data_IF_472472549308
#
_entry.id   IF_472472549308
#
_cell.length_a   1.000
_cell.length_b   1.000
_cell.length_c   1.000
_cell.angle_alpha   90.00
_cell.angle_beta   90.00
_cell.angle_gamma   90.00
#
_symmetry.space_group_name_H-M   'P 1'
#
loop_
_entity.id
_entity.type
_entity.pdbx_description
1 polymer ?
#
# COMPACT_ATOMS: atom_id res chain seq x y z
N UNK A 1 0.85 -27.14 40.26
CA UNK A 1 0.78 -27.29 38.87
C UNK A 1 -0.28 -26.54 38.11
N UNK A 2 -0.95 -27.22 37.96
CA UNK A 2 -2.55 -26.49 37.16
C UNK A 2 -2.52 -25.15 37.34
N UNK A 3 -2.69 -24.69 38.15
CA UNK A 3 -3.13 -23.20 38.12
C UNK A 3 -2.34 -22.12 37.88
N UNK A 4 -0.69 -22.30 37.94
CA UNK A 4 0.19 -21.51 37.37
C UNK A 4 0.43 -21.50 35.84
N UNK A 5 -0.15 -22.31 35.31
CA UNK A 5 -0.42 -22.50 33.64
C UNK A 5 -1.12 -21.71 32.76
N UNK A 6 -2.41 -21.77 33.59
CA UNK A 6 -3.74 -20.93 33.60
C UNK A 6 -3.78 -19.75 33.78
N UNK A 7 -2.86 -19.28 34.74
CA UNK A 7 -2.39 -17.48 34.99
C UNK A 7 -1.67 -17.45 33.54
N UNK A 8 -0.28 -17.77 33.29
CA UNK A 8 0.66 -17.76 32.28
C UNK A 8 -0.34 -17.30 30.76
N UNK A 9 -1.01 -18.06 30.37
CA UNK A 9 -2.22 -18.25 29.31
C UNK A 9 -3.38 -16.84 29.67
N UNK A 10 -3.36 -16.33 30.73
CA UNK A 10 -4.27 -15.45 30.75
C UNK A 10 -3.55 -13.73 30.55
N UNK A 11 -2.54 -14.05 30.67
CA UNK A 11 -1.58 -12.68 30.86
C UNK A 11 -1.01 -12.50 29.51
N UNK A 12 -0.73 -13.73 28.59
CA UNK A 12 -0.54 -13.66 27.05
C UNK A 12 -1.67 -12.71 26.70
N UNK A 13 -3.06 -12.68 26.34
CA UNK A 13 -4.40 -12.61 25.85
C UNK A 13 -4.76 -11.15 26.66
N UNK A 14 -3.73 -10.53 27.96
CA UNK A 14 -3.96 -8.84 27.93
C UNK A 14 -2.76 -8.18 27.23
N UNK A 15 -1.43 -8.98 26.24
CA UNK A 15 -0.53 -7.67 26.03
C UNK A 15 -1.06 -7.34 24.53
N UNK A 16 -0.66 -6.05 24.83
CA UNK A 16 -1.44 -5.59 23.17
C UNK A 16 -0.45 -6.16 21.90
N UNK A 17 -0.69 -6.57 20.84
CA UNK A 17 0.16 -7.02 19.76
C UNK A 17 0.50 -5.20 19.08
N UNK A 18 1.48 -5.61 18.40
CA UNK A 18 1.74 -4.41 17.27
C UNK A 18 1.64 -5.12 16.00
N UNK A 19 1.20 -4.51 14.94
CA UNK A 19 1.14 -4.72 13.84
C UNK A 19 1.58 -3.91 13.15
N UNK A 20 2.29 -4.22 11.66
CA UNK A 20 3.01 -3.04 10.34
C UNK A 20 2.33 -3.29 9.44
N UNK A 21 2.23 -2.19 8.42
CA UNK A 21 1.12 -2.37 7.39
C UNK A 21 2.21 -1.79 6.27
N UNK A 22 2.62 -2.13 5.29
CA UNK A 22 3.70 -1.46 4.52
C UNK A 22 2.38 -1.36 3.09
N UNK A 23 2.82 0.07 2.56
CA UNK A 23 2.31 0.83 1.16
C UNK A 23 3.28 1.32 0.72
N UNK A 24 2.91 2.05 -0.77
CA UNK A 24 3.43 2.82 -1.82
C UNK A 24 2.05 3.31 -2.11
N UNK A 25 2.33 5.28 -1.83
CA UNK A 25 2.13 6.17 -2.22
C UNK A 25 2.88 7.07 -3.30
N UNK A 26 1.91 7.59 -4.44
CA UNK A 26 2.65 8.71 -5.05
C UNK A 26 3.00 9.75 -3.89
N UNK A 27 4.43 10.45 -4.50
CA UNK A 27 4.25 11.88 -3.46
C UNK A 27 3.58 13.01 -3.96
N UNK A 28 3.02 13.26 -2.87
CA UNK A 28 1.80 14.23 -2.69
C UNK A 28 1.34 15.47 -3.50
N UNK A 29 2.52 15.52 -4.53
CA UNK A 29 2.51 16.57 -5.29
C UNK A 29 1.61 16.31 -6.86
N UNK A 30 1.46 14.63 -7.01
CA UNK A 30 -0.31 14.17 -7.68
C UNK A 30 -1.37 14.54 -6.72
N UNK A 31 -2.11 15.18 -7.29
CA UNK A 31 -3.17 15.51 -6.47
C UNK A 31 -4.59 15.71 -8.04
N UNK A 32 -5.26 14.27 -7.89
CA UNK A 32 -6.14 14.36 -8.65
C UNK A 32 -7.17 14.23 -8.41
N UNK A 33 -8.63 14.91 -8.79
CA UNK A 33 -9.65 15.07 -7.57
C UNK A 33 -11.00 13.78 -8.21
N UNK A 34 -10.55 12.75 -9.67
CA UNK A 34 -10.91 12.25 -10.39
C UNK A 34 -10.27 10.95 -10.19
N UNK A 35 -8.87 10.95 -9.86
CA UNK A 35 -8.42 9.12 -9.61
C UNK A 35 -7.54 9.60 -8.70
N UNK A 36 -8.08 7.93 -8.08
CA UNK A 36 -6.44 7.74 -6.87
C UNK A 36 -5.52 6.81 -7.90
N UNK A 37 -4.21 6.87 -7.20
CA UNK A 37 -3.41 6.16 -7.56
C UNK A 37 -2.80 5.50 -6.37
N UNK A 38 -2.16 4.55 -6.23
CA UNK A 38 -1.52 3.42 -5.26
C UNK A 38 -0.81 2.41 -5.91
N UNK A 39 -0.16 1.48 -4.96
CA UNK A 39 0.92 0.29 -5.20
C UNK A 39 0.88 -0.48 -4.42
N UNK A 40 0.36 -1.89 -4.40
CA UNK A 40 0.31 -2.81 -3.55
C UNK A 40 0.99 -3.48 -3.39
N UNK A 41 1.10 -4.54 -2.76
CA UNK A 41 2.21 -5.27 -2.27
C UNK A 41 1.89 -6.87 -2.53
N UNK A 42 2.59 -7.86 -2.71
CA UNK A 42 2.43 -8.97 -2.65
C UNK A 42 1.55 -9.58 -1.09
N UNK A 43 2.61 -9.04 -0.04
CA UNK A 43 2.77 -9.11 1.15
C UNK A 43 2.47 -7.67 2.15
N UNK A 44 1.33 -7.02 2.50
CA UNK A 44 1.51 -5.88 2.93
C UNK A 44 1.74 -5.71 4.48
N UNK A 45 2.07 -7.27 5.44
CA UNK A 45 2.58 -7.28 6.00
C UNK A 45 4.71 -7.46 6.74
N UNK A 46 5.15 -7.63 4.85
CA UNK A 46 6.48 -8.24 4.85
C UNK A 46 7.36 -6.84 4.38
N UNK A 47 7.96 -6.17 5.40
CA UNK A 47 8.98 -5.02 4.80
C UNK A 47 9.77 -5.33 3.65
N UNK A 48 9.89 -6.49 3.28
CA UNK A 48 10.64 -6.90 2.12
C UNK A 48 9.79 -7.35 0.76
N UNK A 49 8.32 -7.09 1.18
CA UNK A 49 7.79 -7.63 -0.25
C UNK A 49 7.59 -6.62 -1.04
N UNK A 50 8.09 -7.51 -2.72
CA UNK A 50 7.80 -6.86 -3.32
C UNK A 50 6.39 -6.23 -4.15
N UNK A 51 6.47 -4.98 -5.06
CA UNK A 51 5.46 -4.19 -5.41
C UNK A 51 4.77 -5.35 -6.39
N UNK A 52 3.50 -5.52 -5.92
CA UNK A 52 2.50 -6.11 -6.64
C UNK A 52 2.21 -5.63 -8.05
N UNK A 53 1.30 -4.69 -7.89
CA UNK A 53 0.75 -4.35 -8.57
C UNK A 53 0.72 -2.43 -8.55
N UNK A 54 0.68 -1.47 -9.45
CA UNK A 54 0.10 -0.07 -9.09
C UNK A 54 -1.56 -0.02 -9.64
N UNK A 55 -2.32 0.35 -8.94
CA UNK A 55 -3.94 0.38 -8.90
C UNK A 55 -4.18 2.00 -9.72
N UNK A 56 -4.84 1.92 -10.45
CA UNK A 56 -5.32 3.56 -10.91
C UNK A 56 -7.02 3.53 -10.51
N UNK A 57 -7.32 4.07 -9.59
CA UNK A 57 -9.07 3.34 -9.70
C UNK A 57 -9.69 5.50 -10.18
N UNK A 58 -10.72 4.86 -10.19
CA UNK A 58 -11.86 6.70 -10.55
C UNK A 58 -12.91 6.83 -8.94
N UNK A 59 -12.12 7.61 -8.52
CA UNK A 59 -12.95 7.76 -7.33
C UNK A 59 -14.65 8.00 -7.38
N UNK A 60 -14.99 8.23 -8.66
CA UNK A 60 -16.31 8.52 -8.51
C UNK A 60 -16.70 7.24 -8.16
N UNK A 61 -16.77 5.97 -8.35
CA UNK A 61 -16.85 4.47 -8.02
C UNK A 61 -17.28 4.70 -6.54
N UNK A 62 -18.34 3.94 -6.12
CA UNK A 62 -18.55 3.08 -5.20
C UNK A 62 -19.45 2.05 -4.66
N UNK A 63 -19.92 1.53 -3.70
CA UNK A 63 -20.58 0.46 -3.62
C UNK A 63 -21.87 0.88 -4.05
N UNK A 64 -22.22 0.25 -5.11
CA UNK A 64 -23.40 0.00 -5.97
C UNK A 64 -23.47 0.63 -7.35
N UNK A 65 -22.76 1.57 -7.37
CA UNK A 65 -22.03 2.16 -8.82
C UNK A 65 -20.62 2.34 -9.14
N UNK A 66 -20.13 1.23 -10.03
CA UNK A 66 -18.90 0.96 -10.23
C UNK A 66 -18.37 1.48 -11.44
N UNK A 67 -17.41 2.56 -11.32
CA UNK A 67 -16.70 3.37 -12.57
C UNK A 67 -15.32 3.11 -12.85
N UNK A 68 -14.91 2.87 -13.73
CA UNK A 68 -13.25 1.74 -14.20
C UNK A 68 -12.68 3.28 -14.70
N UNK A 69 -11.71 3.00 -14.40
CA UNK A 69 -10.08 3.60 -15.38
C UNK A 69 -9.48 2.52 -16.05
N UNK A 70 -9.11 3.39 -17.37
CA UNK A 70 -8.58 2.45 -18.14
C UNK A 70 -7.01 2.97 -18.38
N UNK A 71 -5.94 2.47 -18.57
CA UNK A 71 -4.78 2.37 -18.45
C UNK A 71 -4.44 2.31 -19.97
N UNK A 72 -4.59 3.68 -20.89
CA UNK A 72 -4.34 3.49 -22.37
C UNK A 72 -2.98 2.79 -22.71
N UNK A 73 -1.36 3.02 -22.10
CA UNK A 73 -0.55 2.98 -22.12
C UNK A 73 -0.10 1.59 -22.18
N UNK A 74 0.49 1.26 -23.68
CA UNK A 74 0.71 -0.58 -23.87
C UNK A 74 1.70 -0.79 -23.14
N UNK A 75 2.75 -0.42 -22.06
CA UNK A 75 4.06 -0.50 -22.12
C UNK A 75 3.94 0.35 -20.63
N UNK A 76 4.44 0.26 -19.28
CA UNK A 76 4.59 1.24 -18.35
C UNK A 76 5.98 0.88 -18.21
N UNK A 77 6.68 2.45 -18.29
CA UNK A 77 8.29 2.23 -17.44
C UNK A 77 7.97 2.40 -15.71
N UNK A 78 8.85 1.94 -15.53
CA UNK A 78 9.32 1.75 -13.88
C UNK A 78 10.71 2.22 -14.03
N UNK A 79 11.71 2.76 -12.96
CA UNK A 79 12.76 3.01 -12.75
C UNK A 79 12.89 2.65 -11.20
N UNK A 80 13.44 2.23 -10.85
CA UNK A 80 13.95 1.85 -9.26
C UNK A 80 15.23 3.04 -8.74
N UNK A 81 15.05 2.78 -7.39
CA UNK A 81 16.28 3.44 -6.67
C UNK A 81 17.54 3.71 -7.04
N UNK A 82 18.18 2.37 -7.90
CA UNK A 82 19.01 2.30 -8.16
C UNK A 82 19.34 2.98 -9.97
N UNK A 83 18.22 3.43 -10.34
CA UNK A 83 18.12 3.95 -11.75
C UNK A 83 18.00 2.55 -12.95
N UNK A 84 17.89 1.42 -12.08
CA UNK A 84 17.45 0.33 -13.34
C UNK A 84 15.82 0.72 -14.01
N UNK A 85 16.06 0.48 -14.83
CA UNK A 85 14.63 0.50 -15.89
C UNK A 85 14.02 -0.97 -16.09
N UNK A 86 12.86 -0.83 -16.09
CA UNK A 86 11.74 -2.16 -16.76
C UNK A 86 10.87 -1.64 -17.20
N UNK A 87 10.30 -2.25 -18.37
CA UNK A 87 9.32 -1.86 -18.87
C UNK A 87 8.27 -3.40 -18.93
N UNK A 88 7.22 -3.03 -18.37
CA UNK A 88 6.05 -3.66 -17.79
C UNK A 88 5.02 -3.81 -18.83
N UNK A 89 4.56 -4.54 -19.41
CA UNK A 89 3.12 -4.97 -20.04
C UNK A 89 1.95 -4.35 -19.63
N UNK A 90 1.42 -4.08 -20.04
CA UNK A 90 0.53 -3.75 -19.69
C UNK A 90 -0.90 -4.30 -20.59
N UNK A 91 -1.90 -5.31 -19.81
CA UNK A 91 -3.02 -6.24 -20.61
C UNK A 91 -3.93 -5.10 -20.56
N UNK A 92 -4.12 -4.51 -21.79
CA UNK A 92 -5.22 -3.41 -21.66
C UNK A 92 -6.26 -3.63 -21.65
N UNK A 93 -7.39 -2.89 -20.70
CA UNK A 93 -8.67 -3.17 -19.73
C UNK A 93 -8.58 -2.99 -18.45
N UNK A 94 -7.18 -2.85 -18.04
CA UNK A 94 -7.28 -3.14 -16.47
C UNK A 94 -6.68 -1.91 -15.67
N UNK A 95 -7.31 -1.67 -14.47
CA UNK A 95 -6.92 -0.81 -13.67
C UNK A 95 -5.52 -0.87 -12.88
N UNK A 96 -5.49 -1.90 -13.65
CA UNK A 96 -4.04 -2.41 -12.73
C UNK A 96 -3.06 -3.02 -13.25
N UNK A 97 -1.84 -2.38 -13.20
CA UNK A 97 -0.44 -2.79 -13.82
C UNK A 97 0.39 -3.73 -12.97
N UNK A 98 0.17 -5.02 -13.35
CA UNK A 98 0.96 -5.83 -12.49
C UNK A 98 2.68 -6.39 -13.12
N UNK A 99 3.31 -6.03 -11.78
CA UNK A 99 4.71 -5.84 -11.71
C UNK A 99 5.45 -7.06 -10.99
N UNK A 100 4.89 -7.92 -10.87
CA UNK A 100 5.41 -8.93 -9.38
C UNK A 100 5.13 -10.32 -10.64
N UNK A 101 4.28 -10.19 -11.44
CA UNK A 101 3.70 -11.29 -11.85
C UNK A 101 4.79 -11.68 -13.45
N UNK A 102 4.82 -10.64 -13.88
CA UNK A 102 5.65 -10.16 -14.48
C UNK A 102 7.24 -10.57 -14.43
N UNK A 103 7.67 -11.14 -12.96
CA UNK A 103 9.23 -11.53 -12.44
C UNK A 103 9.76 -9.92 -12.44
N UNK A 104 9.32 -8.88 -12.22
CA UNK A 104 10.11 -7.97 -11.98
C UNK A 104 10.09 -7.53 -10.63
N UNK A 105 10.80 -7.55 -9.63
CA UNK A 105 11.01 -7.30 -8.21
C UNK A 105 11.38 -5.90 -7.92
N UNK A 106 10.84 -4.88 -7.06
CA UNK A 106 10.60 -3.89 -6.63
C UNK A 106 10.52 -3.69 -5.63
N UNK A 107 11.75 -3.44 -4.64
CA UNK A 107 10.88 -3.52 -3.00
C UNK A 107 11.29 -2.28 -2.18
N UNK A 108 12.46 -1.24 -2.74
CA UNK A 108 12.38 0.20 -2.81
C UNK A 108 11.54 0.95 -3.26
N UNK A 109 11.77 2.71 -3.27
CA UNK A 109 11.27 3.44 -4.16
C UNK A 109 11.02 3.47 -5.41
N UNK A 110 10.48 4.08 -6.17
CA UNK A 110 10.43 3.71 -7.27
C UNK A 110 10.02 5.01 -8.36
N UNK A 111 9.86 5.22 -9.70
CA UNK A 111 9.65 5.66 -10.36
C UNK A 111 8.45 5.30 -11.53
N UNK A 112 7.49 5.20 -11.46
CA UNK A 112 6.28 4.96 -12.41
C UNK A 112 6.20 5.74 -13.66
N UNK A 113 5.84 5.65 -15.02
CA UNK A 113 5.51 6.33 -16.18
C UNK A 113 4.19 5.70 -16.96
N UNK A 114 3.33 5.96 -16.16
CA UNK A 114 1.78 5.42 -16.24
C UNK A 114 1.23 6.18 -18.03
N UNK A 115 1.68 7.21 -18.13
CA UNK A 115 1.08 7.76 -19.36
C UNK A 115 -0.29 8.18 -19.10
N UNK A 116 -1.05 7.65 -20.18
CA UNK A 116 -2.51 8.57 -20.14
C UNK A 116 -3.39 6.87 -19.29
N UNK A 117 -5.01 7.56 -19.13
CA UNK A 117 -5.60 6.85 -18.40
C UNK A 117 -6.92 7.17 -19.07
N UNK A 118 -7.74 6.69 -19.10
CA UNK A 118 -9.11 6.60 -19.69
C UNK A 118 -10.64 6.52 -18.76
N UNK A 119 -11.46 7.24 -18.17
CA UNK A 119 -12.19 7.38 -17.58
C UNK A 119 -13.53 6.90 -18.20
N UNK A 120 -14.73 5.78 -17.54
CA UNK A 120 -15.39 5.90 -18.52
C UNK A 120 -16.38 6.49 -19.37
N UNK A 121 -16.44 8.02 -18.86
CA UNK A 121 -17.31 9.02 -19.33
C UNK A 121 -16.09 9.56 -20.71
N UNK A 122 -15.57 8.94 -21.23
CA UNK A 122 -14.29 9.09 -21.80
C UNK A 122 -13.25 9.86 -21.36
N UNK A 123 -13.12 10.24 -20.60
CA UNK A 123 -12.02 11.69 -19.83
C UNK A 123 -10.93 11.04 -20.34
N UNK A 124 -10.02 11.79 -20.97
CA UNK A 124 -8.75 11.57 -20.94
C UNK A 124 -7.61 12.13 -19.86
N UNK A 125 -6.88 11.66 -19.16
CA UNK A 125 -6.08 12.17 -17.87
C UNK A 125 -4.69 11.60 -18.59
N UNK A 126 -3.40 12.87 -18.54
CA UNK A 126 -2.52 12.37 -18.70
C UNK A 126 -1.73 12.49 -17.24
N UNK A 127 -1.37 11.21 -17.08
CA UNK A 127 -0.70 11.00 -15.59
C UNK A 127 1.28 11.32 -16.26
N UNK A 128 1.53 12.18 -15.32
CA UNK A 128 3.03 12.99 -15.23
C UNK A 128 3.96 11.93 -14.31
N UNK A 129 4.92 11.62 -14.61
CA UNK A 129 6.01 10.29 -13.74
C UNK A 129 6.11 10.93 -12.65
N UNK A 130 5.38 9.65 -11.40
CA UNK A 130 4.86 9.72 -10.32
C UNK A 130 6.60 9.24 -9.53
N UNK A 131 6.80 9.47 -8.73
CA UNK A 131 7.58 8.76 -7.44
C UNK A 131 6.76 8.15 -6.39
N UNK A 132 7.16 6.71 -5.91
CA UNK A 132 6.48 5.98 -5.25
C UNK A 132 7.29 6.00 -3.86
N UNK A 133 6.45 6.36 -3.07
CA UNK A 133 7.49 6.32 -1.40
C UNK A 133 6.61 5.01 -0.93
N UNK A 134 7.46 4.15 0.03
CA UNK A 134 7.19 3.55 0.77
C UNK A 134 7.02 4.02 2.35
N UNK A 135 5.91 3.49 2.59
CA UNK A 135 5.13 3.92 4.09
C UNK A 135 5.21 2.85 5.16
N UNK A 136 4.68 2.97 5.78
CA UNK A 136 4.54 2.00 7.16
C UNK A 136 3.46 2.72 8.25
N UNK A 137 2.33 1.93 8.03
CA UNK A 137 1.31 2.07 9.54
C UNK A 137 1.04 1.12 10.35
N UNK A 138 1.60 1.42 11.55
CA UNK A 138 1.88 0.44 12.74
C UNK A 138 0.73 0.68 13.63
N UNK A 139 0.06 0.64 14.10
CA UNK A 139 -0.97 0.01 15.23
C UNK A 139 -1.10 -0.72 16.26
N UNK A 140 -0.96 -0.73 17.49
CA UNK A 140 -1.50 -1.34 18.38
C UNK A 140 -2.93 -2.08 18.57
N UNK A 141 -2.76 -3.67 18.70
CA UNK A 141 -4.15 -4.18 18.54
C UNK A 141 -4.57 -4.94 20.13
N UNK A 142 -5.53 -5.13 21.23
CA UNK A 142 -5.67 -5.98 21.92
C UNK A 142 -6.89 -6.66 22.04
N UNK A 143 -6.42 -7.77 21.79
CA UNK A 143 -7.47 -8.74 21.28
C UNK A 143 -8.79 -8.96 22.28
N UNK A 144 -8.66 -8.79 23.66
CA UNK A 144 -9.67 -8.64 24.51
C UNK A 144 -10.27 -7.50 24.42
N UNK A 145 -9.61 -5.93 24.60
CA UNK A 145 -10.60 -5.03 24.74
C UNK A 145 -10.81 -4.84 23.27
N UNK A 146 -10.38 -4.78 22.04
CA UNK A 146 -11.05 -4.31 21.06
C UNK A 146 -12.02 -5.33 20.53
N UNK A 147 -12.15 -6.42 20.81
CA UNK A 147 -13.22 -7.18 20.65
C UNK A 147 -14.63 -6.94 21.64
N UNK A 148 -14.33 -6.44 22.95
CA UNK A 148 -14.84 -5.83 23.62
C UNK A 148 -15.90 -4.86 23.40
N UNK A 149 -14.94 -3.91 22.83
CA UNK A 149 -15.30 -2.34 22.43
C UNK A 149 -15.75 -2.42 20.90
N UNK A 150 -16.27 -3.10 19.72
CA UNK A 150 -16.83 -2.94 18.81
C UNK A 150 -16.87 -2.49 17.90
N UNK A 151 -14.97 -2.41 17.55
CA UNK A 151 -14.10 -1.39 16.76
C UNK A 151 -13.51 0.07 17.01
N UNK A 152 -13.78 0.31 18.38
CA UNK A 152 -13.10 1.25 18.96
C UNK A 152 -11.69 1.57 19.48
N UNK A 153 -10.99 0.47 19.40
CA UNK A 153 -9.45 0.66 20.39
C UNK A 153 -8.39 0.36 19.53
N UNK A 154 -8.08 0.55 18.07
CA UNK A 154 -6.50 0.06 17.57
C UNK A 154 -6.10 1.25 17.40
N UNK A 155 -4.98 1.62 18.46
CA UNK A 155 -4.62 2.67 18.86
C UNK A 155 -3.18 3.02 17.39
N UNK A 156 -3.25 3.95 16.93
CA UNK A 156 -1.76 4.07 15.69
C UNK A 156 -1.10 4.52 16.98
N UNK A 157 0.13 3.74 16.41
CA UNK A 157 1.27 3.97 16.87
C UNK A 157 2.20 5.01 15.95
N UNK A 158 2.31 4.57 14.64
CA UNK A 158 3.00 5.23 13.20
C UNK A 158 2.19 5.19 11.97
N UNK A 159 2.63 6.69 11.48
CA UNK A 159 2.29 6.44 10.30
C UNK A 159 3.03 7.54 9.17
N UNK A 160 3.87 7.08 8.41
CA UNK A 160 4.75 7.93 7.73
C UNK A 160 5.51 7.21 6.90
N UNK A 161 7.13 7.63 6.18
CA UNK A 161 7.72 6.97 5.68
C UNK A 161 8.34 5.64 6.02
N UNK A 162 9.48 4.96 5.65
CA UNK A 162 10.19 3.95 5.97
C UNK A 162 11.51 4.48 6.96
N UNK A 163 11.46 5.53 6.09
CA UNK A 163 12.92 6.37 6.88
C UNK A 163 12.56 7.14 8.02
N UNK A 164 11.46 7.68 8.44
CA UNK A 164 10.50 8.24 9.44
C UNK A 164 10.48 6.93 10.35
N UNK A 165 9.90 5.91 9.62
CA UNK A 165 10.05 4.76 10.64
C UNK A 165 11.12 4.33 11.62
N UNK A 166 12.08 3.78 10.57
CA UNK A 166 13.45 3.63 11.46
C UNK A 166 13.74 4.56 12.22
N UNK A 167 13.86 5.77 12.12
CA UNK A 167 14.31 6.80 12.94
C UNK A 167 13.47 6.84 14.21
N UNK A 168 11.88 6.70 14.14
CA UNK A 168 10.96 6.39 15.71
C UNK A 168 11.18 4.61 16.22
N UNK A 169 11.80 4.06 15.36
CA UNK A 169 12.15 2.54 15.79
C UNK A 169 13.73 2.90 16.93
N UNK A 170 14.44 3.71 16.25
CA UNK A 170 15.81 3.70 16.79
C UNK A 170 15.48 4.70 18.49
N UNK A 171 14.35 5.75 18.44
CA UNK A 171 14.21 6.27 19.51
C UNK A 171 13.56 5.55 20.59
N UNK A 172 13.31 4.83 20.41
CA UNK A 172 12.42 3.36 21.10
C UNK A 172 13.35 2.23 22.05
N UNK A 173 14.57 2.44 21.37
CA UNK A 173 15.30 1.20 22.07
C UNK A 173 16.05 1.80 22.98
#
# INVERSE_FOLDING_TARGET
MKKIFISLLFLIILTACVSARYSYYPVSSYRSDKISISAGLVNAEDENSPVDYIWVSDKRGYVGNSHYAKILSPTIKIVDKKNKEYIIKNDFYNEHIYIYKQGVIITDDFKAYIGKVQLDDGTIINIPPLSFRKNVYEESYNPVTDTINAGRRTKRLFNGTIEEYKEYKNQKK
#
